data_IF_500547796741
#
_entry.id   IF_500547796741
#
_cell.length_a   1.000
_cell.length_b   1.000
_cell.length_c   1.000
_cell.angle_alpha   90.00
_cell.angle_beta   90.00
_cell.angle_gamma   90.00
#
_symmetry.space_group_name_H-M   'P 1'
#
loop_
_entity.id
_entity.type
_entity.pdbx_description
1 polymer ?
#
# COMPACT_ATOMS: atom_id res chain seq x y z
N UNK A 1 8.27 27.18 -1.91
CA UNK A 1 7.31 26.79 -1.06
C UNK A 1 8.04 25.90 -0.53
N UNK A 2 7.66 26.14 1.29
CA UNK A 2 8.91 25.46 1.99
C UNK A 2 9.16 24.15 2.13
N UNK A 3 10.19 23.25 2.03
CA UNK A 3 10.73 21.97 2.31
C UNK A 3 9.90 21.80 3.70
N UNK A 4 10.08 22.61 4.67
CA UNK A 4 9.05 21.93 5.93
C UNK A 4 7.48 22.04 6.48
N UNK A 5 6.76 22.55 5.16
CA UNK A 5 5.64 22.57 4.69
C UNK A 5 5.20 21.35 4.19
N UNK A 6 5.94 20.26 3.28
CA UNK A 6 6.21 19.47 2.82
C UNK A 6 6.42 18.16 4.23
N UNK A 7 7.47 18.68 4.90
CA UNK A 7 7.68 17.30 5.77
C UNK A 7 6.61 17.51 6.71
N UNK A 8 5.73 18.47 7.16
CA UNK A 8 5.04 18.19 8.23
C UNK A 8 3.68 17.83 7.77
N UNK A 9 3.70 17.49 6.37
CA UNK A 9 2.20 16.91 5.77
C UNK A 9 2.53 15.66 5.31
N UNK A 10 3.88 15.16 5.30
CA UNK A 10 4.36 13.77 5.38
C UNK A 10 4.30 12.71 6.16
N UNK A 11 5.04 13.34 7.69
CA UNK A 11 5.36 12.77 8.44
C UNK A 11 4.38 11.92 9.52
N UNK A 12 3.09 12.57 9.34
CA UNK A 12 1.65 11.69 10.01
C UNK A 12 1.25 10.63 8.77
N UNK A 13 1.98 10.37 7.27
CA UNK A 13 1.92 8.98 6.79
C UNK A 13 2.91 8.21 7.59
N UNK A 14 3.96 8.82 7.40
CA UNK A 14 5.20 7.49 7.73
C UNK A 14 5.28 7.33 9.26
N UNK A 15 4.46 8.18 10.07
CA UNK A 15 3.92 7.37 11.02
C UNK A 15 3.00 5.96 11.41
N UNK A 16 1.76 6.48 10.10
CA UNK A 16 1.12 5.55 10.11
C UNK A 16 1.57 4.78 9.47
N UNK A 17 2.11 4.20 8.61
CA UNK A 17 3.39 3.24 8.29
C UNK A 17 4.01 2.39 8.67
N UNK A 18 4.68 3.06 9.53
CA UNK A 18 5.84 2.59 10.55
C UNK A 18 4.90 1.96 11.48
N UNK A 19 3.60 2.89 12.11
CA UNK A 19 3.08 1.75 13.21
C UNK A 19 2.25 0.69 13.00
N UNK A 20 1.83 0.80 11.69
CA UNK A 20 1.51 -0.40 11.15
C UNK A 20 1.84 -1.65 10.82
N UNK A 21 2.87 -1.12 10.48
CA UNK A 21 4.32 -2.37 9.68
C UNK A 21 4.79 -3.06 11.37
N UNK A 22 4.80 -2.55 12.36
CA UNK A 22 4.97 -3.19 13.48
C UNK A 22 3.90 -4.07 14.44
N UNK A 23 2.77 -3.54 13.73
CA UNK A 23 1.37 -4.35 14.35
C UNK A 23 1.38 -5.07 13.67
N UNK A 24 1.69 -5.05 12.57
CA UNK A 24 1.84 -6.84 11.35
C UNK A 24 2.62 -7.36 11.45
N UNK A 25 3.84 -7.00 11.95
CA UNK A 25 5.12 -7.97 12.20
C UNK A 25 4.68 -8.29 13.99
N UNK A 26 4.30 -7.65 14.73
CA UNK A 26 4.11 -8.55 15.82
C UNK A 26 2.56 -9.49 15.34
N UNK A 27 1.53 -9.61 14.66
CA UNK A 27 0.79 -10.45 14.63
C UNK A 27 1.66 -12.28 14.06
N UNK A 28 3.24 -12.05 13.11
CA UNK A 28 3.64 -12.96 12.67
C UNK A 28 3.93 -13.24 13.96
N UNK A 29 4.69 -12.96 15.03
CA UNK A 29 5.39 -13.30 16.30
C UNK A 29 4.15 -13.80 17.21
N UNK A 30 2.72 -13.36 17.20
CA UNK A 30 1.74 -14.02 17.86
C UNK A 30 1.34 -15.41 17.51
N UNK A 31 1.16 -15.69 16.11
CA UNK A 31 1.46 -16.87 15.18
C UNK A 31 2.08 -17.61 15.96
N UNK A 32 3.61 -17.52 15.53
CA UNK A 32 4.67 -18.06 16.11
C UNK A 32 5.41 -18.38 16.95
N UNK A 33 4.79 -17.50 17.99
CA UNK A 33 4.68 -18.11 19.81
C UNK A 33 4.13 -18.83 20.15
N UNK A 34 2.64 -19.11 19.28
CA UNK A 34 1.85 -19.90 19.40
C UNK A 34 2.12 -21.47 18.83
N UNK A 35 3.03 -21.68 18.06
CA UNK A 35 3.11 -22.56 17.20
C UNK A 35 2.02 -22.60 15.87
N UNK A 36 1.42 -21.69 15.69
CA UNK A 36 0.08 -21.42 14.38
C UNK A 36 1.15 -21.44 13.48
N UNK A 37 0.19 -21.81 12.62
CA UNK A 37 0.77 -21.13 10.98
C UNK A 37 0.91 -19.68 10.64
N UNK A 38 1.80 -19.05 10.31
CA UNK A 38 1.55 -17.52 9.83
C UNK A 38 0.75 -16.83 8.71
N UNK A 39 -0.64 -16.45 8.41
CA UNK A 39 -0.85 -16.47 7.05
C UNK A 39 0.29 -14.79 6.66
N UNK A 40 0.57 -14.23 7.29
CA UNK A 40 1.31 -13.42 7.12
C UNK A 40 3.08 -14.04 6.84
N UNK A 41 3.60 -13.73 5.45
CA UNK A 41 5.16 -14.55 5.54
C UNK A 41 6.13 -13.05 5.97
N UNK A 42 5.83 -12.15 5.16
CA UNK A 42 5.71 -10.71 5.64
C UNK A 42 5.64 -9.36 5.54
N UNK A 43 6.31 -8.05 6.56
CA UNK A 43 5.70 -7.11 5.61
C UNK A 43 6.92 -5.71 5.61
N UNK A 44 6.52 -5.53 4.63
CA UNK A 44 7.61 -4.29 4.12
C UNK A 44 7.47 -3.18 4.27
N UNK A 45 8.27 -2.15 4.16
CA UNK A 45 7.83 -0.91 4.67
C UNK A 45 8.65 0.32 3.72
N UNK A 46 7.85 0.78 3.11
CA UNK A 46 8.42 2.33 1.55
C UNK A 46 7.28 3.03 1.84
N UNK A 47 7.51 3.95 2.51
CA UNK A 47 6.79 5.44 1.43
C UNK A 47 6.70 6.00 0.41
N UNK A 48 6.11 5.98 -0.83
CA UNK A 48 6.41 6.45 -1.67
C UNK A 48 6.37 7.83 -1.74
N UNK A 49 8.15 8.41 -1.81
CA UNK A 49 7.67 10.13 -1.93
C UNK A 49 7.02 10.55 -3.34
N UNK A 50 6.20 10.78 -3.61
CA UNK A 50 5.47 11.55 -4.30
C UNK A 50 5.77 12.78 -4.91
N UNK A 51 7.28 12.70 -5.47
CA UNK A 51 8.05 13.94 -6.29
C UNK A 51 7.56 13.71 -7.73
N UNK A 52 5.92 14.07 -7.92
CA UNK A 52 5.53 14.69 -9.76
C UNK A 52 4.67 15.36 -8.96
N UNK A 53 4.86 16.65 -8.38
CA UNK A 53 4.41 17.90 -8.25
C UNK A 53 4.94 19.02 -9.51
N UNK A 54 5.05 18.68 -10.88
CA UNK A 54 5.11 20.16 -11.71
C UNK A 54 3.63 21.43 -12.30
N UNK A 55 3.76 21.92 -10.60
CA UNK A 55 2.73 22.78 -11.66
C UNK A 55 1.09 22.83 -11.39
N UNK A 56 0.54 23.62 -11.02
CA UNK A 56 -0.90 23.95 -11.03
C UNK A 56 -1.59 23.26 -9.81
N UNK A 57 -1.52 22.05 -9.69
CA UNK A 57 -2.49 21.72 -8.67
C UNK A 57 -2.07 21.18 -6.95
N UNK A 58 -0.81 22.19 -6.87
CA UNK A 58 -0.26 22.07 -5.60
C UNK A 58 -1.36 22.91 -4.25
N UNK A 59 -2.15 23.17 -4.79
CA UNK A 59 -2.98 23.84 -3.87
C UNK A 59 -3.64 22.82 -3.40
N UNK A 60 -4.14 21.77 -3.87
CA UNK A 60 -5.48 20.77 -2.98
C UNK A 60 -5.19 19.79 -2.64
N UNK A 61 -3.61 19.85 -2.29
CA UNK A 61 -3.09 18.37 -1.69
C UNK A 61 -3.18 17.00 -2.29
N UNK A 62 -3.64 16.71 -3.49
CA UNK A 62 -4.19 15.61 -4.04
C UNK A 62 -2.91 15.33 -4.91
N UNK A 63 -2.72 14.11 -4.52
CA UNK A 63 -1.78 13.40 -5.64
C UNK A 63 -2.16 12.60 -6.63
N UNK A 64 -2.17 13.25 -7.95
CA UNK A 64 -3.11 13.07 -8.89
C UNK A 64 -2.39 11.33 -9.58
N UNK A 65 -3.08 10.48 -9.39
CA UNK A 65 -2.96 9.00 -10.03
C UNK A 65 -2.82 9.37 -11.62
N UNK A 66 -2.61 8.87 -12.04
CA UNK A 66 -2.42 8.68 -13.64
C UNK A 66 -3.75 7.57 -14.07
N UNK A 67 -4.46 6.64 -13.02
CA UNK A 67 -5.28 5.51 -13.20
C UNK A 67 -6.68 6.16 -12.66
N UNK A 68 -7.34 7.61 -13.55
CA UNK A 68 -8.59 8.23 -13.10
C UNK A 68 -8.81 7.71 -11.75
N UNK A 69 -8.83 7.39 -10.42
CA UNK A 69 -8.88 7.09 -8.93
C UNK A 69 -8.99 8.39 -8.50
N UNK A 70 -9.82 9.10 -7.99
CA UNK A 70 -9.84 10.45 -7.07
C UNK A 70 -9.31 10.13 -5.61
N UNK A 71 -8.31 10.02 -5.24
CA UNK A 71 -7.98 9.67 -3.78
C UNK A 71 -6.85 10.08 -3.48
N UNK A 72 -6.11 11.10 -3.00
CA UNK A 72 -4.85 11.11 -2.38
C UNK A 72 -4.55 10.52 -0.61
N UNK A 73 -4.11 9.28 -1.39
CA UNK A 73 -3.80 8.90 -0.14
C UNK A 73 -2.41 7.45 -0.54
N UNK A 74 -1.87 7.58 0.71
CA UNK A 74 -0.43 7.23 0.74
C UNK A 74 -0.40 5.44 0.25
N UNK A 75 0.40 5.26 -0.53
CA UNK A 75 0.60 3.63 -0.74
C UNK A 75 1.20 3.22 0.04
N UNK A 76 0.66 2.51 1.58
CA UNK A 76 1.22 1.76 1.94
C UNK A 76 1.93 0.62 1.57
N UNK A 77 2.85 -0.38 2.35
CA UNK A 77 3.67 -1.57 2.35
C UNK A 77 2.84 -2.75 1.79
N UNK A 78 3.29 -4.22 0.50
CA UNK A 78 2.64 -5.11 0.64
C UNK A 78 2.70 -5.86 1.92
N UNK A 79 1.89 -6.31 2.25
CA UNK A 79 1.75 -7.43 3.06
C UNK A 79 1.90 -8.82 2.07
N UNK A 80 3.08 -9.17 2.58
CA UNK A 80 3.43 -10.76 1.40
C UNK A 80 2.40 -11.83 2.44
N UNK A 81 2.33 -12.47 1.65
CA UNK A 81 1.25 -13.91 1.66
C UNK A 81 2.41 -15.21 1.17
N UNK A 82 1.98 -16.14 1.75
CA UNK A 82 2.69 -17.70 0.61
C UNK A 82 1.33 -18.00 0.01
N UNK A 83 0.27 -17.93 0.07
CA UNK A 83 -0.70 -18.43 -0.51
C UNK A 83 -1.72 -17.71 -1.13
N UNK A 84 -2.27 -17.75 -2.38
CA UNK A 84 -3.89 -17.20 -2.31
C UNK A 84 -4.51 -16.85 -1.50
N UNK A 85 -5.00 -18.73 0.04
CA UNK A 85 -6.05 -18.45 0.59
C UNK A 85 -5.53 -17.62 1.60
N UNK A 86 -4.19 -17.53 1.66
CA UNK A 86 -3.73 -16.95 2.77
C UNK A 86 -3.77 -14.81 2.89
N UNK A 87 -4.27 -14.85 1.79
CA UNK A 87 -4.99 -13.19 1.21
C UNK A 87 -6.04 -12.92 2.00
N UNK A 88 -7.23 -13.96 1.96
CA UNK A 88 -8.36 -13.83 2.45
C UNK A 88 -8.50 -13.66 4.18
N UNK A 89 -7.56 -14.91 4.75
CA UNK A 89 -7.58 -14.63 6.20
C UNK A 89 -6.56 -12.98 6.68
N UNK A 90 -5.42 -12.68 5.67
CA UNK A 90 -4.93 -11.65 6.20
C UNK A 90 -6.18 -10.32 6.17
N UNK A 91 -6.82 -10.51 5.21
CA UNK A 91 -7.71 -9.23 5.26
C UNK A 91 -8.91 -8.94 6.11
N UNK A 92 -9.12 -10.56 6.81
CA UNK A 92 -9.93 -10.74 7.23
C UNK A 92 -9.64 -9.88 8.77
N UNK A 93 -8.39 -10.52 9.07
CA UNK A 93 -7.60 -10.24 10.07
C UNK A 93 -7.52 -8.51 10.34
N UNK A 94 -7.26 -8.22 9.10
CA UNK A 94 -7.12 -6.57 9.54
C UNK A 94 -8.74 -6.03 9.44
N UNK A 95 -9.87 -6.74 8.92
CA UNK A 95 -10.96 -5.81 8.80
C UNK A 95 -11.48 -6.28 10.65
N UNK A 96 -11.37 -6.95 11.61
CA UNK A 96 -11.43 -7.26 12.87
C UNK A 96 -11.01 -6.59 13.84
N UNK A 97 -9.86 -5.50 13.21
CA UNK A 97 -9.24 -4.76 14.06
C UNK A 97 -9.87 -3.16 14.30
N UNK A 98 -10.05 -2.80 15.70
CA UNK A 98 -10.28 -1.76 16.07
C UNK A 98 -9.71 -0.81 15.57
N UNK A 99 -8.73 -0.74 15.36
CA UNK A 99 -7.86 0.91 15.45
C UNK A 99 -7.74 0.63 13.66
N UNK A 100 -7.84 0.28 12.73
CA UNK A 100 -8.16 0.50 11.43
C UNK A 100 -9.77 0.42 10.68
N UNK A 101 -9.98 1.07 10.35
CA UNK A 101 -11.30 1.87 9.39
C UNK A 101 -11.53 1.55 7.97
N UNK A 102 -12.22 0.37 7.35
CA UNK A 102 -12.25 -0.19 6.16
C UNK A 102 -12.60 0.98 5.81
N UNK A 103 -12.45 1.53 4.77
CA UNK A 103 -12.75 2.70 3.70
C UNK A 103 -13.62 2.09 2.14
N UNK A 104 -12.45 0.70 1.74
CA UNK A 104 -13.31 0.49 0.39
C UNK A 104 -12.17 -0.65 0.46
N UNK A 105 -11.92 -1.78 -0.47
CA UNK A 105 -11.21 -2.86 -0.86
C UNK A 105 -11.80 -3.35 -2.38
N UNK A 106 -10.38 -3.30 -3.22
CA UNK A 106 -10.57 -3.72 -4.41
C UNK A 106 -9.54 -4.86 -4.58
N UNK A 107 -10.02 -5.97 -5.05
CA UNK A 107 -9.92 -7.18 -5.44
C UNK A 107 -9.47 -7.24 -7.02
N UNK A 108 -7.93 -6.97 -7.12
CA UNK A 108 -7.67 -7.53 -8.15
C UNK A 108 -6.71 -8.69 -8.44
N UNK A 109 -7.11 -9.87 -7.53
CA UNK A 109 -6.61 -11.04 -7.87
C UNK A 109 -8.23 -11.75 -8.71
N UNK A 110 -9.68 -11.72 -8.41
CA UNK A 110 -10.78 -12.33 -9.29
C UNK A 110 -11.21 -11.48 -10.39
N UNK A 111 -10.08 -9.54 -10.55
CA UNK A 111 -10.72 -8.94 -11.56
C UNK A 111 -9.51 -8.82 -11.87
N UNK A 112 -8.13 -9.16 -12.51
CA UNK A 112 -7.06 -8.96 -12.85
C UNK A 112 -6.85 -8.05 -13.90
N UNK A 113 -6.15 -6.97 -14.17
CA UNK A 113 -5.64 -5.86 -14.98
C UNK A 113 -5.42 -6.52 -16.30
N UNK A 114 -5.45 -6.39 -17.67
CA UNK A 114 -4.88 -6.57 -18.56
C UNK A 114 -3.27 -6.66 -18.67
N UNK A 115 -2.50 -6.02 -17.63
CA UNK A 115 -1.28 -6.38 -17.78
C UNK A 115 -0.53 -7.25 -16.68
N UNK A 116 -1.81 -8.52 -16.56
CA UNK A 116 -1.52 -9.47 -15.71
C UNK A 116 -0.99 -8.83 -13.84
N UNK A 117 -1.16 -7.70 -13.65
CA UNK A 117 -1.25 -7.52 -12.40
C UNK A 117 -2.81 -7.79 -11.47
N UNK A 118 -1.82 -8.41 -10.37
CA UNK A 118 -3.04 -8.92 -8.95
C UNK A 118 -2.62 -8.24 -7.95
N UNK A 119 -3.36 -8.35 -6.69
CA UNK A 119 -3.46 -7.67 -5.78
C UNK A 119 -4.93 -7.39 -4.83
N UNK A 120 -4.66 -8.00 -3.80
CA UNK A 120 -5.96 -7.40 -2.90
C UNK A 120 -5.50 -5.89 -1.85
N UNK A 121 -6.39 -4.86 -2.00
CA UNK A 121 -6.02 -3.73 -2.02
C UNK A 121 -7.40 -3.06 -0.97
N UNK A 122 -6.75 -2.99 0.19
CA UNK A 122 -7.56 -2.38 1.72
C UNK A 122 -7.25 -0.69 1.39
N UNK A 123 -8.43 -0.20 1.35
CA UNK A 123 -8.32 1.18 1.67
C UNK A 123 -9.03 1.59 3.03
N UNK A 124 -7.89 2.62 3.82
CA UNK A 124 -8.41 2.44 5.43
C UNK A 124 -7.93 3.60 6.25
N UNK A 125 -8.95 4.19 6.98
CA UNK A 125 -8.55 4.93 7.56
C UNK A 125 -8.05 4.46 8.98
N UNK A 126 -6.84 5.46 9.25
CA UNK A 126 -5.93 5.00 10.64
C UNK A 126 -5.88 6.48 11.01
N UNK A 127 -6.02 6.47 12.50
CA UNK A 127 -5.33 7.56 13.38
C UNK A 127 -4.36 7.57 14.58
N UNK A 128 -3.09 8.39 13.67
CA UNK A 128 -2.28 8.55 13.90
C UNK A 128 -1.97 10.09 15.58
N UNK A 129 -1.43 9.43 16.67
CA UNK A 129 -1.17 11.07 17.28
C UNK A 129 0.25 11.58 17.12
N UNK A 130 0.07 12.88 16.76
CA UNK A 130 1.12 14.31 16.46
C UNK A 130 0.95 15.04 17.65
N UNK A 131 1.74 15.70 17.79
CA UNK A 131 2.04 17.01 18.62
C UNK A 131 0.86 17.65 18.78
N UNK A 132 0.00 18.06 17.80
CA UNK A 132 -1.35 18.53 17.46
C UNK A 132 -2.65 18.15 17.71
N UNK A 133 -2.09 16.79 18.27
CA UNK A 133 -3.53 15.94 18.48
C UNK A 133 -3.51 15.11 17.37
N UNK A 134 -4.35 14.27 17.35
CA UNK A 134 -5.34 13.21 16.64
C UNK A 134 -5.23 13.33 15.43
N UNK A 135 -4.22 13.16 14.04
CA UNK A 135 -4.56 13.16 13.19
C UNK A 135 -5.31 11.54 12.09
N UNK A 136 -6.36 11.43 11.88
CA UNK A 136 -6.97 10.68 10.84
C UNK A 136 -7.18 10.52 9.40
N UNK A 137 -5.92 9.18 8.74
CA UNK A 137 -5.25 9.66 7.39
C UNK A 137 -5.88 8.42 6.89
N UNK A 138 -5.64 8.27 5.46
CA UNK A 138 -5.89 7.57 4.64
C UNK A 138 -4.46 6.68 4.34
N UNK A 139 -5.00 5.42 4.36
CA UNK A 139 -3.82 4.50 3.88
C UNK A 139 -4.08 3.60 2.91
N UNK A 140 -3.29 3.08 1.92
CA UNK A 140 -3.45 1.88 1.06
C UNK A 140 -3.06 0.62 1.70
N UNK A 141 -3.78 -0.23 1.85
CA UNK A 141 -2.68 -1.59 2.34
C UNK A 141 -2.92 -2.67 1.24
N UNK A 142 -1.92 -3.36 0.16
CA UNK A 142 -1.91 -3.63 -0.49
C UNK A 142 -1.54 -5.26 -0.22
N UNK A 143 -1.85 -6.35 -0.29
CA UNK A 143 -1.79 -8.07 0.44
C UNK A 143 -1.65 -8.70 -0.84
N UNK A 144 -0.88 -9.58 -1.43
CA UNK A 144 0.03 -10.27 -2.17
C UNK A 144 0.97 -11.37 -1.84
N UNK A 145 0.71 -12.58 -2.59
CA UNK A 145 1.89 -13.58 -2.61
C UNK A 145 3.13 -13.23 -3.02
N UNK A 146 4.44 -13.93 -2.67
CA UNK A 146 5.31 -13.37 -3.58
C UNK A 146 5.72 -13.46 -5.03
N UNK A 147 4.99 -14.12 -5.54
CA UNK A 147 5.13 -14.02 -7.39
C UNK A 147 4.05 -13.07 -7.56
N UNK A 148 3.05 -12.67 -7.37
CA UNK A 148 2.26 -11.30 -7.32
C UNK A 148 3.12 -9.73 -6.83
N UNK A 149 3.68 -10.08 -5.81
CA UNK A 149 4.64 -9.12 -5.54
C UNK A 149 5.93 -9.00 -6.86
N UNK A 150 6.79 -10.10 -7.04
CA UNK A 150 7.54 -9.90 -7.79
C UNK A 150 6.95 -9.63 -9.25
N UNK A 151 5.94 -9.89 -9.80
CA UNK A 151 5.49 -9.12 -11.13
C UNK A 151 4.97 -8.20 -11.09
N UNK A 152 4.58 -7.80 -10.15
CA UNK A 152 4.05 -6.17 -9.64
C UNK A 152 5.76 -5.37 -9.86
N UNK A 153 6.58 -5.49 -9.21
CA UNK A 153 7.85 -4.97 -9.15
C UNK A 153 8.81 -5.41 -10.93
N UNK A 154 8.48 -6.66 -12.07
CA UNK A 154 8.72 -6.42 -13.27
C UNK A 154 8.19 -5.24 -13.76
N UNK A 155 6.88 -5.68 -13.96
CA UNK A 155 5.77 -4.77 -14.45
C UNK A 155 6.67 -3.12 -14.15
N UNK A 156 6.42 -2.71 -12.84
CA UNK A 156 7.00 -1.12 -12.89
C UNK A 156 8.07 -0.97 -13.45
N UNK A 157 9.21 -1.92 -13.21
CA UNK A 157 10.78 -1.42 -13.72
C UNK A 157 10.27 -1.87 -15.20
N UNK A 158 9.70 -1.98 -15.96
CA UNK A 158 9.21 -2.62 -17.34
C UNK A 158 8.85 -0.58 -17.71
N UNK A 159 7.85 -0.52 -17.00
CA UNK A 159 7.14 0.54 -17.46
C UNK A 159 7.77 2.08 -17.37
N UNK A 160 8.61 2.23 -15.90
CA UNK A 160 9.83 3.05 -16.04
C UNK A 160 10.88 3.20 -17.06
N UNK A 161 11.47 1.82 -17.28
CA UNK A 161 12.05 1.81 -18.46
C UNK A 161 12.19 2.11 -19.82
N UNK A 162 10.44 1.84 -20.12
CA UNK A 162 10.37 2.64 -21.83
C UNK A 162 8.80 3.09 -21.52
N UNK A 163 9.14 4.20 -21.30
CA UNK A 163 8.17 5.13 -20.38
C UNK A 163 7.49 6.00 -21.84
N UNK A 164 7.30 5.80 -23.49
CA UNK A 164 6.82 5.65 -24.05
C UNK A 164 6.11 4.68 -25.16
N UNK A 165 7.78 3.54 -25.09
CA UNK A 165 6.86 2.36 -26.42
C UNK A 165 7.74 1.48 -25.74
N UNK A 166 6.97 0.62 -24.95
CA UNK A 166 7.45 -0.74 -24.98
C UNK A 166 7.74 -1.93 -26.11
N UNK A 167 8.45 -2.26 -26.45
CA UNK A 167 8.54 -2.58 -27.83
C UNK A 167 8.04 -4.59 -27.91
N UNK A 168 6.88 -4.77 -29.40
CA UNK A 168 6.03 -5.80 -29.27
C UNK A 168 6.53 -7.30 -28.52
N UNK A 169 8.26 -7.24 -28.78
CA UNK A 169 8.42 -8.54 -28.49
C UNK A 169 8.84 -8.66 -26.92
N UNK A 170 8.50 -7.58 -26.28
CA UNK A 170 8.55 -7.79 -24.65
C UNK A 170 7.16 -8.02 -24.23
N UNK A 171 5.71 -7.36 -24.84
CA UNK A 171 4.62 -7.67 -24.47
C UNK A 171 3.83 -8.97 -24.76
N UNK A 172 4.80 -10.12 -25.06
CA UNK A 172 4.47 -11.51 -25.60
C UNK A 172 5.48 -12.12 -24.47
#
# INVERSE_FOLDING_TARGET
>A
MDILLWHEILEPYELAVKELQVKFRHLIKEHHGKGLYSPIESVSGRVKKCFQYSGKNAEKGHCARRDGGAGGGYRGHPIICQFVEDIEKVADLIQKRSDIEIKSEKDYIRHMKDSGYRSYHLIVYYTVETMNGPKRIQVEIQIRTMAMDFWATIEHSLQYKYKANIPDHIRE
#
